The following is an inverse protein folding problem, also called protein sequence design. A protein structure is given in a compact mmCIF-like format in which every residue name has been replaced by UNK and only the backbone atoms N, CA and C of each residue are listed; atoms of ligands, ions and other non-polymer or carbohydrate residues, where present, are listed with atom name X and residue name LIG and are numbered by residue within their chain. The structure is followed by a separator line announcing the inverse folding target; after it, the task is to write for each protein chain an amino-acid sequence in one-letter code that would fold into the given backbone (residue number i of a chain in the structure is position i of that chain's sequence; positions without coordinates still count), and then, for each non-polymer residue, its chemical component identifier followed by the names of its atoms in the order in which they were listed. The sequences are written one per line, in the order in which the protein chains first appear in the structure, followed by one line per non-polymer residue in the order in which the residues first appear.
data_IF_264131171771
#
_entry.id   IF_264131171771
#
_cell.length_a   1.000
_cell.length_b   1.000
_cell.length_c   1.000
_cell.angle_alpha   90.00
_cell.angle_beta   90.00
_cell.angle_gamma   90.00
#
_symmetry.space_group_name_H-M   'P 1'
#
loop_
_entity.id
_entity.type
_entity.pdbx_description
1 polymer ?
#
# COMPACT_ATOMS: atom_id res chain seq x y z
N UNK A 1 16.75 -0.21 -12.19
CA UNK A 1 15.04 -0.15 -11.32
C UNK A 1 15.30 -1.75 -10.27
N UNK A 2 13.98 -1.51 -9.74
CA UNK A 2 13.69 -2.80 -8.20
C UNK A 2 12.19 -2.47 -8.44
N UNK A 3 12.12 -4.18 -7.93
CA UNK A 3 10.76 -4.08 -7.67
C UNK A 3 10.42 -4.42 -6.27
N UNK A 4 9.17 -3.97 -5.18
CA UNK A 4 9.60 -3.97 -3.71
C UNK A 4 8.33 -4.20 -3.28
N UNK A 5 8.18 -5.33 -2.32
CA UNK A 5 6.82 -5.50 -2.25
C UNK A 5 6.72 -5.17 -0.91
N UNK A 6 5.36 -4.53 -1.10
CA UNK A 6 5.21 -3.39 0.29
C UNK A 6 4.15 -4.35 1.32
N UNK A 7 4.59 -4.50 2.15
CA UNK A 7 3.57 -5.27 3.54
C UNK A 7 2.70 -4.09 4.48
N UNK A 8 1.39 -4.60 4.88
CA UNK A 8 0.93 -3.42 5.96
C UNK A 8 1.77 -3.96 7.32
N UNK A 9 1.93 -3.42 8.13
CA UNK A 9 2.76 -3.59 9.25
C UNK A 9 1.10 -3.88 10.27
N UNK A 10 0.17 -3.88 9.83
CA UNK A 10 -0.93 -4.07 10.95
C UNK A 10 -2.01 -4.63 10.59
N UNK A 11 -2.55 -5.68 11.15
CA UNK A 11 -3.37 -6.58 10.59
C UNK A 11 -4.71 -5.13 11.08
N UNK A 12 -5.62 -5.03 10.06
CA UNK A 12 -7.05 -4.44 9.76
C UNK A 12 -7.88 -4.32 8.38
N UNK A 13 -8.30 -3.45 8.05
CA UNK A 13 -9.42 -3.53 7.03
C UNK A 13 -8.94 -2.33 6.17
N UNK A 14 -8.58 -2.57 5.10
CA UNK A 14 -8.08 -1.96 3.80
C UNK A 14 -9.44 -0.64 3.67
N UNK A 15 -9.54 0.25 3.73
CA UNK A 15 -10.50 1.55 3.93
C UNK A 15 -10.59 2.30 2.75
N UNK A 16 -9.35 2.46 1.88
CA UNK A 16 -9.14 3.19 0.72
C UNK A 16 -7.87 2.96 0.23
N UNK A 17 -7.86 3.07 -0.96
CA UNK A 17 -7.17 2.76 -2.10
C UNK A 17 -6.40 4.53 -2.67
N UNK A 18 -5.37 4.91 -2.41
CA UNK A 18 -5.02 6.03 -2.90
C UNK A 18 -4.46 6.13 -4.04
N UNK A 19 -3.91 5.38 -5.12
CA UNK A 19 -3.21 5.12 -6.11
C UNK A 19 -3.54 3.64 -6.49
N UNK A 20 -3.43 4.03 -8.11
CA UNK A 20 -3.86 2.72 -9.05
C UNK A 20 -2.83 2.07 -9.23
N UNK A 21 -3.19 0.61 -9.81
CA UNK A 21 -1.91 0.53 -10.65
C UNK A 21 -1.67 1.17 -11.66
N UNK A 22 -0.26 1.75 -12.24
CA UNK A 22 0.00 2.54 -13.03
C UNK A 22 0.31 3.77 -12.51
N UNK A 23 -0.33 4.15 -11.69
CA UNK A 23 0.00 5.64 -11.18
C UNK A 23 1.58 5.87 -10.51
N UNK A 24 2.17 6.94 -10.77
CA UNK A 24 3.30 7.19 -10.14
C UNK A 24 3.64 7.92 -8.87
N UNK A 25 4.20 7.48 -7.70
CA UNK A 25 4.32 7.66 -6.91
C UNK A 25 4.92 8.38 -6.19
N UNK A 26 5.41 9.70 -5.43
CA UNK A 26 7.11 10.29 -5.07
C UNK A 26 7.06 9.27 -3.66
N UNK A 27 8.09 9.47 -2.71
CA UNK A 27 8.42 9.01 -1.41
C UNK A 27 7.24 9.61 -0.66
N UNK A 28 6.97 8.37 0.35
CA UNK A 28 5.76 9.51 1.76
C UNK A 28 3.95 9.79 1.17
N UNK A 29 4.03 9.60 -0.27
CA UNK A 29 2.73 9.38 -0.17
C UNK A 29 2.00 8.09 0.21
N UNK A 30 0.51 7.98 0.25
CA UNK A 30 0.23 7.21 0.85
C UNK A 30 -0.73 6.48 -0.32
N UNK A 31 -0.67 5.04 -0.77
CA UNK A 31 -0.82 4.35 -1.45
C UNK A 31 -2.23 3.53 -1.01
N UNK A 32 -2.07 3.47 -0.02
CA UNK A 32 -3.68 2.61 0.73
C UNK A 32 -3.66 3.11 2.40
N UNK A 33 -4.57 2.74 3.05
CA UNK A 33 -4.95 2.89 3.92
C UNK A 33 -5.79 2.45 4.37
N UNK A 34 -5.64 1.70 6.17
CA UNK A 34 -5.63 0.31 6.39
C UNK A 34 -6.45 1.09 7.61
N UNK A 35 -7.51 0.58 8.70
CA UNK A 35 -8.18 0.87 9.75
C UNK A 35 -7.85 -0.41 10.50
N UNK A 36 -7.22 -0.04 11.73
CA UNK A 36 -6.82 -0.62 12.74
C UNK A 36 -6.92 -0.15 13.94
N UNK A 37 -7.36 -0.67 15.07
CA UNK A 37 -8.47 -0.50 16.38
C UNK A 37 -8.79 0.95 16.33
N UNK A 38 -9.77 1.40 15.14
CA UNK A 38 -10.52 2.45 14.93
C UNK A 38 -8.82 3.90 14.66
N UNK A 39 -8.13 3.90 13.89
CA UNK A 39 -7.22 4.15 13.87
C UNK A 39 -7.17 4.04 12.26
N UNK A 40 -6.95 5.29 11.46
CA UNK A 40 -6.12 4.89 10.02
C UNK A 40 -5.20 5.27 9.63
N UNK A 41 -4.63 4.27 9.27
CA UNK A 41 -2.43 4.15 8.92
C UNK A 41 -2.62 4.17 7.74
N UNK A 42 -1.92 5.07 7.20
CA UNK A 42 -1.35 4.59 5.75
C UNK A 42 -0.23 4.20 5.42
N UNK A 43 -0.37 2.78 4.20
CA UNK A 43 0.88 2.46 3.65
C UNK A 43 1.41 3.54 2.67
N UNK A 44 2.78 3.93 3.31
CA UNK A 44 3.37 4.71 2.54
C UNK A 44 4.55 4.33 1.22
N UNK A 45 4.96 5.03 0.17
CA UNK A 45 5.92 4.86 -0.50
C UNK A 45 7.41 4.93 0.33
N UNK A 46 7.75 4.26 0.36
CA UNK A 46 9.32 4.36 0.74
C UNK A 46 10.39 4.90 -0.38
N UNK A 47 9.61 4.97 -1.61
CA UNK A 47 10.65 5.59 -2.46
C UNK A 47 10.02 6.23 -3.26
N UNK A 48 9.88 7.25 -4.42
CA UNK A 48 9.55 7.59 -5.75
C UNK A 48 9.37 6.62 -6.57
N UNK A 49 8.65 5.72 -7.69
CA UNK A 49 8.16 4.65 -8.40
C UNK A 49 6.95 4.84 -8.90
N UNK A 50 6.63 3.50 -9.39
CA UNK A 50 5.17 3.33 -10.06
C UNK A 50 4.69 2.11 -9.55
N UNK A 51 3.28 2.25 -9.12
CA UNK A 51 2.46 1.30 -8.91
C UNK A 51 2.46 0.46 -9.81
N UNK A 52 2.80 -1.05 -9.61
CA UNK A 52 3.11 -2.05 -10.30
C UNK A 52 1.44 -3.07 -9.94
N UNK A 53 1.05 -3.21 -9.06
CA UNK A 53 0.16 -4.07 -8.97
C UNK A 53 -0.66 -3.78 -7.43
N UNK A 54 -1.81 -3.96 -6.92
CA UNK A 54 -2.00 -3.72 -5.82
C UNK A 54 -2.83 -4.93 -5.50
N UNK A 55 -2.12 -5.26 -4.18
CA UNK A 55 -2.75 -7.18 -4.30
C UNK A 55 -4.13 -7.20 -3.36
N UNK A 56 -4.66 -6.20 -3.04
CA UNK A 56 -6.09 -6.20 -2.27
C UNK A 56 -6.75 -5.25 -2.47
N UNK A 57 -8.06 -5.26 -2.67
CA UNK A 57 -9.36 -4.52 -2.68
C UNK A 57 -9.89 -3.62 -1.36
N UNK A 58 -10.34 -2.54 -1.41
CA UNK A 58 -10.94 -1.81 -0.39
C UNK A 58 -12.11 -2.94 0.22
N UNK A 59 -12.21 -3.05 1.49
CA UNK A 59 -12.97 -3.61 2.40
C UNK A 59 -12.57 -4.88 2.87
N UNK A 60 -10.88 -5.52 2.15
CA UNK A 60 -10.62 -6.69 2.41
C UNK A 60 -10.05 -6.04 3.75
N UNK A 61 -9.57 -7.92 4.68
CA UNK A 61 -9.00 -8.06 5.44
C UNK A 61 -7.53 -8.21 5.14
N UNK A 62 -6.65 -7.59 5.94
CA UNK A 62 -5.54 -7.93 6.26
C UNK A 62 -4.76 -8.65 7.09
N UNK A 63 -3.50 -8.86 7.45
CA UNK A 63 -2.58 -9.61 8.08
C UNK A 63 -1.43 -8.83 8.41
N UNK A 64 -1.05 -8.74 9.88
CA UNK A 64 0.39 -8.04 9.73
C UNK A 64 1.64 -8.90 9.00
N UNK A 65 2.25 -8.32 7.80
CA UNK A 65 3.32 -8.20 7.39
C UNK A 65 2.36 -8.56 6.00
N UNK A 66 0.94 -8.79 5.74
CA UNK A 66 0.61 -9.36 4.37
C UNK A 66 1.29 -8.25 3.59
N UNK A 67 1.43 -9.16 2.12
CA UNK A 67 1.87 -7.69 0.65
C UNK A 67 0.95 -7.57 0.60
N UNK A 68 0.79 -6.47 0.31
CA UNK A 68 -0.54 -5.04 -0.56
C UNK A 68 0.13 -4.65 -1.62
N UNK A 69 1.08 -4.48 -2.33
CA UNK A 69 1.55 -3.50 -2.85
C UNK A 69 2.50 -3.97 -3.71
N UNK A 70 2.40 -3.78 -5.34
CA UNK A 70 4.27 -4.53 -5.67
C UNK A 70 4.63 -2.73 -6.40
N UNK A 71 5.33 -1.85 -5.84
CA UNK A 71 6.05 -0.93 -6.87
C UNK A 71 7.21 -0.87 -7.23
N UNK A 72 7.33 -0.53 -8.27
CA UNK A 72 8.27 -0.50 -9.26
C UNK A 72 9.40 0.87 -8.80
N UNK A 73 10.43 0.65 -8.06
CA UNK A 73 11.44 2.23 -7.80
C UNK A 73 12.02 2.49 -9.23
N UNK A 74 12.31 3.69 -9.38
CA UNK A 74 13.53 3.70 -10.49
C UNK A 74 14.64 3.96 -10.28
#
# INVERSE_FOLDING_TARGET
MAMLRLRCEVAGRVVRIEAQPGASVQAEDAILIVESMKMEIPLFAPAAGVVEAILVAEGDEIAEDQEAVVLLIR
#
